data_IF_745668852052
#
_entry.id   IF_745668852052
#
_cell.length_a   1.000
_cell.length_b   1.000
_cell.length_c   1.000
_cell.angle_alpha   90.00
_cell.angle_beta   90.00
_cell.angle_gamma   90.00
#
_symmetry.space_group_name_H-M   'P 1'
#
loop_
_entity.id
_entity.type
_entity.pdbx_description
1 polymer ?
#
# COMPACT_ATOMS: atom_id res chain seq x y z
N UNK A 1 -10.39 -30.58 -16.76
CA UNK A 1 -10.34 -29.46 -15.24
C UNK A 1 -10.49 -28.18 -15.83
N UNK A 2 -10.88 -27.66 -15.85
CA UNK A 2 -11.36 -25.76 -16.20
C UNK A 2 -10.52 -24.47 -14.71
N UNK A 3 -9.47 -24.68 -15.33
CA UNK A 3 -8.69 -23.62 -14.55
C UNK A 3 -9.97 -22.48 -14.33
N UNK A 4 -10.25 -22.11 -12.98
CA UNK A 4 -10.87 -21.18 -12.39
C UNK A 4 -10.10 -19.95 -12.39
N UNK A 5 -9.97 -19.43 -13.50
CA UNK A 5 -9.35 -18.34 -13.57
C UNK A 5 -10.86 -16.94 -13.42
N UNK A 6 -10.72 -17.27 -12.05
CA UNK A 6 -11.52 -16.08 -11.69
C UNK A 6 -10.69 -15.01 -11.72
N UNK A 7 -11.78 -13.87 -12.16
CA UNK A 7 -10.73 -12.60 -12.29
C UNK A 7 -10.94 -12.08 -10.60
N UNK A 8 -10.02 -11.84 -10.40
CA UNK A 8 -10.41 -11.49 -9.11
C UNK A 8 -10.52 -9.88 -9.16
N UNK A 9 -11.53 -9.92 -9.42
CA UNK A 9 -12.30 -8.42 -9.83
C UNK A 9 -12.39 -7.49 -8.21
N UNK A 10 -11.53 -6.74 -7.77
CA UNK A 10 -11.34 -5.98 -7.13
C UNK A 10 -9.83 -5.22 -6.79
N UNK A 11 -8.95 -4.74 -8.51
CA UNK A 11 -7.82 -4.66 -7.88
C UNK A 11 -7.95 -3.04 -8.89
N UNK A 12 -8.39 -1.92 -7.42
CA UNK A 12 -8.21 -0.58 -7.56
C UNK A 12 -7.24 0.54 -7.91
N UNK A 13 -6.25 -0.36 -8.48
CA UNK A 13 -4.71 -0.18 -8.26
C UNK A 13 -4.05 -1.63 -9.34
N UNK A 14 -2.70 -0.63 -10.59
CA UNK A 14 -1.87 -1.55 -11.36
C UNK A 14 -1.38 -2.22 -10.89
N UNK A 15 -0.58 -3.42 -11.33
CA UNK A 15 -0.05 -4.29 -10.74
C UNK A 15 1.66 -3.56 -10.63
N UNK A 16 1.77 -2.87 -11.26
CA UNK A 16 3.26 -2.02 -11.91
C UNK A 16 2.56 -0.57 -12.25
N UNK A 17 3.60 0.87 -12.03
CA UNK A 17 3.96 1.80 -12.44
C UNK A 17 4.98 2.60 -12.52
N UNK A 18 5.08 3.12 -13.12
CA UNK A 18 6.36 4.71 -13.19
C UNK A 18 6.24 5.72 -12.88
N UNK A 19 6.73 6.26 -11.83
CA UNK A 19 6.90 7.76 -11.28
C UNK A 19 8.09 8.44 -11.56
N UNK A 20 8.88 9.95 -12.62
CA UNK A 20 9.94 10.24 -12.47
C UNK A 20 11.13 8.99 -12.71
N UNK A 21 10.82 8.28 -13.06
CA UNK A 21 11.88 6.80 -13.80
C UNK A 21 11.98 6.17 -12.75
N UNK A 22 11.04 6.15 -11.33
CA UNK A 22 11.40 4.76 -10.91
C UNK A 22 10.42 3.84 -11.05
N UNK A 23 10.28 2.89 -11.27
CA UNK A 23 9.54 1.49 -10.86
C UNK A 23 8.86 1.27 -9.75
N UNK A 24 7.67 1.13 -9.29
CA UNK A 24 7.26 0.92 -8.46
C UNK A 24 5.90 0.02 -8.70
N UNK A 25 5.90 -1.06 -8.14
CA UNK A 25 4.85 -2.48 -7.87
C UNK A 25 4.27 -2.89 -7.03
N UNK A 26 2.62 -3.07 -7.19
CA UNK A 26 2.43 -3.35 -6.13
C UNK A 26 2.12 -4.53 -5.73
N UNK A 27 1.95 -5.33 -4.40
CA UNK A 27 1.75 -6.86 -4.52
C UNK A 27 0.57 -6.65 -3.03
N UNK A 28 -0.41 -7.85 -3.36
CA UNK A 28 -0.98 -8.03 -2.42
C UNK A 28 -0.29 -8.90 -0.87
N UNK A 29 -0.63 -8.23 0.33
CA UNK A 29 0.04 -8.81 0.88
C UNK A 29 -0.85 -9.48 2.09
N UNK A 30 -0.63 -10.96 2.23
CA UNK A 30 -1.53 -11.84 3.14
C UNK A 30 -2.23 -11.03 4.45
N UNK A 31 -2.99 -10.94 5.38
CA UNK A 31 -3.59 -10.20 5.93
C UNK A 31 -3.09 -11.22 7.42
N UNK A 32 -2.59 -12.32 7.35
CA UNK A 32 -1.55 -12.69 8.11
C UNK A 32 -0.17 -12.36 8.93
N UNK A 33 0.17 -11.86 8.21
CA UNK A 33 1.72 -11.18 7.98
C UNK A 33 1.66 -9.71 8.72
N UNK A 34 0.63 -9.88 10.04
CA UNK A 34 0.44 -8.36 10.91
C UNK A 34 1.30 -7.98 12.02
N UNK A 35 2.83 -9.23 11.48
CA UNK A 35 3.55 -8.30 12.67
C UNK A 35 4.64 -7.40 12.55
N UNK A 36 4.04 -6.73 11.32
CA UNK A 36 4.92 -5.56 10.62
C UNK A 36 4.78 -4.56 11.67
N UNK A 37 6.08 -3.64 12.39
CA UNK A 37 5.68 -2.24 13.15
C UNK A 37 5.03 -0.92 12.78
N UNK A 38 5.02 -1.05 10.93
CA UNK A 38 4.37 -0.20 10.26
C UNK A 38 2.78 -0.36 10.09
N UNK A 39 2.34 -1.56 9.73
CA UNK A 39 1.10 -1.92 10.18
C UNK A 39 0.53 -1.52 11.51
N UNK A 40 1.05 -1.72 12.30
CA UNK A 40 1.13 -2.00 13.70
C UNK A 40 0.54 -0.22 14.51
N UNK A 41 2.04 0.82 13.55
CA UNK A 41 1.60 2.12 13.90
C UNK A 41 0.24 2.66 13.09
N UNK A 42 -0.11 2.00 12.31
CA UNK A 42 -1.24 2.74 11.21
C UNK A 42 -2.75 1.89 12.25
N UNK A 43 -2.52 0.47 13.01
CA UNK A 43 -3.49 0.09 13.68
C UNK A 43 -3.99 0.97 14.50
N UNK A 44 -2.78 1.41 15.34
CA UNK A 44 -3.09 2.49 17.05
C UNK A 44 -3.19 3.89 16.57
N UNK A 45 -3.31 4.48 15.08
CA UNK A 45 -4.27 5.32 14.91
C UNK A 45 -4.89 5.71 14.38
N UNK A 46 -5.60 4.14 13.45
CA UNK A 46 -6.90 4.43 12.96
C UNK A 46 -7.83 4.58 13.84
N UNK A 47 -8.96 5.40 14.09
CA UNK A 47 -10.32 5.00 14.87
C UNK A 47 -10.38 3.66 14.98
N UNK A 48 -11.26 3.58 15.94
CA UNK A 48 -11.56 1.75 16.55
C UNK A 48 -12.68 1.54 15.38
N UNK A 49 -13.14 2.57 14.75
CA UNK A 49 -14.71 2.22 13.67
C UNK A 49 -14.00 1.65 12.28
N UNK A 50 -12.72 2.03 11.99
CA UNK A 50 -11.82 1.84 10.75
C UNK A 50 -11.53 0.34 10.79
N UNK A 51 -11.75 -0.54 9.91
CA UNK A 51 -11.12 -1.90 9.66
C UNK A 51 -10.02 -1.69 8.29
N UNK A 52 -9.34 -2.92 8.79
CA UNK A 52 -8.20 -3.07 8.08
C UNK A 52 -8.78 -3.99 7.16
N UNK A 53 -8.22 -3.99 5.58
CA UNK A 53 -9.27 -4.61 4.90
C UNK A 53 -8.46 -5.40 3.97
N UNK A 54 -7.08 -4.59 3.79
CA UNK A 54 -5.95 -5.51 3.25
C UNK A 54 -4.51 -4.70 3.56
N UNK A 55 -3.15 -5.05 3.12
CA UNK A 55 -1.89 -4.65 3.00
C UNK A 55 -1.71 -5.14 1.54
N UNK A 56 -1.04 -3.80 1.04
CA UNK A 56 -0.52 -3.77 -0.05
C UNK A 56 1.01 -3.89 0.42
N UNK A 57 2.10 -4.50 -0.25
CA UNK A 57 3.57 -4.13 -0.55
C UNK A 57 4.06 -3.33 -1.56
N UNK A 58 4.27 -2.33 -1.26
CA UNK A 58 4.84 -1.12 -2.58
C UNK A 58 6.12 -1.09 -2.54
N UNK A 59 6.52 -1.69 -3.32
CA UNK A 59 8.03 -2.13 -4.04
C UNK A 59 8.81 -0.69 -5.34
N UNK A 60 9.43 0.13 -4.56
CA UNK A 60 9.81 1.25 -5.58
C UNK A 60 11.12 1.22 -5.60
N UNK A 61 11.49 0.68 -6.69
CA UNK A 61 13.07 0.21 -7.37
C UNK A 61 13.48 -1.01 -6.45
N UNK A 62 13.98 -0.79 -5.50
CA UNK A 62 14.69 -2.01 -4.92
C UNK A 62 13.94 -1.57 -3.37
N UNK A 63 13.36 -0.47 -3.15
CA UNK A 63 13.30 -0.81 -1.56
C UNK A 63 11.81 -0.71 -1.32
N UNK A 64 11.17 -1.40 -0.38
CA UNK A 64 9.80 -1.78 -0.31
C UNK A 64 8.90 -1.41 1.08
N UNK A 65 7.72 -0.96 1.12
CA UNK A 65 7.09 -0.51 2.20
C UNK A 65 5.82 -1.24 2.29
N UNK A 66 5.27 -1.19 3.44
CA UNK A 66 3.98 -1.22 3.45
C UNK A 66 3.04 -0.25 3.44
N UNK A 67 2.00 -0.25 2.73
CA UNK A 67 0.47 0.42 2.84
C UNK A 67 -0.93 -0.63 3.10
N UNK A 68 -1.44 0.16 4.31
CA UNK A 68 -2.69 -0.70 4.59
C UNK A 68 -3.78 0.22 3.78
N UNK A 69 -5.09 -0.64 3.53
CA UNK A 69 -6.43 -0.23 2.71
C UNK A 69 -7.26 -0.66 3.95
N UNK A 70 -7.93 0.57 4.77
CA UNK A 70 -8.49 0.78 4.98
C UNK A 70 -10.31 0.39 4.47
N UNK A 71 -11.25 0.55 5.30
CA UNK A 71 -12.55 0.89 5.04
C UNK A 71 -12.36 2.16 4.20
N UNK A 72 -13.52 1.88 2.98
CA UNK A 72 -13.79 2.70 2.09
C UNK A 72 -12.89 3.43 1.11
N UNK A 73 -11.96 2.02 0.71
CA UNK A 73 -10.59 2.19 -0.15
C UNK A 73 -9.84 3.47 0.09
N UNK A 74 -9.36 3.73 1.87
CA UNK A 74 -8.27 4.83 1.65
C UNK A 74 -7.11 3.99 2.06
N UNK A 75 -6.00 4.25 1.80
CA UNK A 75 -4.75 4.28 1.51
C UNK A 75 -3.69 4.63 3.16
N UNK A 76 -3.38 4.56 3.41
CA UNK A 76 -2.57 4.84 4.45
C UNK A 76 -0.91 4.31 4.60
N UNK A 77 -0.13 4.45 5.25
CA UNK A 77 1.33 4.17 5.48
C UNK A 77 2.04 4.73 6.63
N UNK A 78 3.09 3.96 7.60
CA UNK A 78 3.77 4.07 8.60
C UNK A 78 4.85 5.20 7.69
N UNK A 79 4.98 5.51 6.69
CA UNK A 79 6.10 6.55 6.29
C UNK A 79 5.37 7.49 6.03
N UNK A 80 4.18 8.01 5.93
CA UNK A 80 3.12 8.96 5.97
C UNK A 80 2.40 9.12 6.83
N UNK A 81 2.76 9.24 7.94
CA UNK A 81 1.83 9.37 8.85
C UNK A 81 0.60 10.88 8.89
N UNK A 82 -0.14 10.46 9.23
CA UNK A 82 -1.35 11.52 8.84
C UNK A 82 -1.67 12.18 7.54
N UNK A 83 -1.89 10.89 6.37
CA UNK A 83 -1.93 11.30 4.98
C UNK A 83 -2.12 10.08 4.51
N UNK A 84 -3.75 10.33 4.37
CA UNK A 84 -4.93 9.09 3.67
C UNK A 84 -5.19 9.24 2.47
N UNK A 85 -4.65 8.31 1.76
CA UNK A 85 -4.80 8.28 -0.24
C UNK A 85 -5.95 7.91 -0.18
N UNK A 86 -6.77 7.90 -1.40
CA UNK A 86 -7.81 7.17 -2.55
C UNK A 86 -7.30 6.43 -3.21
N UNK A 87 -5.90 6.51 -3.34
CA UNK A 87 -5.05 5.28 -4.67
C UNK A 87 -3.63 5.10 -3.89
N UNK A 88 -3.30 4.04 -3.78
CA UNK A 88 -1.93 4.01 -3.39
C UNK A 88 -0.92 4.21 -4.59
N UNK A 89 -1.23 4.38 -5.77
CA UNK A 89 -0.19 5.35 -6.17
C UNK A 89 0.47 6.46 -6.09
N UNK A 90 -1.02 7.31 -5.60
CA UNK A 90 -0.79 8.76 -5.18
C UNK A 90 -0.05 8.37 -3.78
N UNK A 91 0.15 7.72 -2.62
CA UNK A 91 0.82 7.47 -1.77
C UNK A 91 1.92 7.03 -2.22
N UNK A 92 2.66 6.17 -3.44
CA UNK A 92 3.79 5.47 -3.37
C UNK A 92 4.39 6.67 -4.04
N UNK A 93 3.96 8.00 -5.00
CA UNK A 93 4.31 9.13 -5.87
C UNK A 93 4.65 10.09 -4.19
N UNK A 94 3.93 10.21 -3.59
CA UNK A 94 4.22 10.90 -2.58
C UNK A 94 5.17 10.62 -1.34
N UNK A 95 5.58 9.17 -1.35
CA UNK A 95 6.74 8.74 -0.91
C UNK A 95 7.97 8.90 -1.67
N UNK A 96 7.83 9.06 -3.10
CA UNK A 96 9.33 9.40 -3.48
C UNK A 96 9.30 10.70 -3.56
N UNK A 97 8.45 11.38 -3.13
CA UNK A 97 8.79 13.39 -3.49
C UNK A 97 8.89 13.28 -1.63
N UNK A 98 8.49 13.13 -0.79
CA UNK A 98 8.99 13.41 0.92
C UNK A 98 9.90 12.39 0.98
N UNK A 99 9.98 11.35 1.08
CA UNK A 99 10.90 10.07 1.94
C UNK A 99 12.24 10.48 1.39
N UNK A 100 13.31 11.13 1.82
CA UNK A 100 14.86 11.56 1.61
C UNK A 100 15.18 9.89 1.31
N UNK A 101 14.68 8.79 1.91
CA UNK A 101 15.27 7.48 1.63
C UNK A 101 14.86 6.51 0.45
N UNK A 102 14.02 7.48 -0.53
CA UNK A 102 13.12 6.86 -1.79
C UNK A 102 12.70 8.40 -2.55
N UNK A 103 14.25 9.36 -1.90
CA UNK A 103 14.94 10.42 -3.12
C UNK A 103 15.86 10.10 -4.02
N UNK A 104 16.32 10.52 -5.03
CA UNK A 104 17.86 10.26 -5.73
C UNK A 104 18.50 11.28 -5.69
#
# INVERSE_FOLDING_TARGET
MIENNKPTSDKKYPKSTEYKGRKIKFSDLPSSDLKDKAALEVEKRIDKSQKHLRKLKVEIDDKAFEVVELNEGIFESGLLPYSSYSSPVELAQDVIDYITEFKK
#
